data_IF_698843776935
#
_entry.id   IF_698843776935
#
_cell.length_a   1.000
_cell.length_b   1.000
_cell.length_c   1.000
_cell.angle_alpha   90.00
_cell.angle_beta   90.00
_cell.angle_gamma   90.00
#
_symmetry.space_group_name_H-M   'P 1'
#
loop_
_entity.id
_entity.type
_entity.pdbx_description
1 polymer ?
#
# COMPACT_ATOMS: atom_id res chain seq x y z
N UNK A 1 22.42 -2.98 -5.82
CA UNK A 1 20.73 -2.04 -6.43
C UNK A 1 21.49 -0.10 -6.12
N UNK A 2 21.50 0.73 -7.25
CA UNK A 2 21.45 1.80 -7.38
C UNK A 2 20.72 2.57 -6.35
N UNK A 3 20.82 3.22 -5.48
CA UNK A 3 20.09 3.84 -4.57
C UNK A 3 19.07 5.16 -5.58
N UNK A 4 18.15 5.54 -5.52
CA UNK A 4 17.13 6.14 -6.04
C UNK A 4 17.28 7.58 -6.68
N UNK A 5 17.63 7.97 -5.54
CA UNK A 5 18.94 9.20 -6.21
C UNK A 5 19.22 8.98 -7.45
N UNK A 6 20.81 7.83 -7.15
CA UNK A 6 21.26 8.27 -8.67
C UNK A 6 20.89 7.11 -9.68
N UNK A 7 19.77 6.66 -9.46
CA UNK A 7 19.03 6.06 -11.18
C UNK A 7 17.82 7.16 -11.62
N UNK A 8 17.91 8.12 -10.62
CA UNK A 8 16.99 9.52 -11.53
C UNK A 8 17.85 10.20 -11.97
N UNK A 9 19.15 10.36 -11.13
CA UNK A 9 20.26 11.24 -12.39
C UNK A 9 20.33 10.53 -13.30
N UNK A 10 20.53 9.24 -13.27
CA UNK A 10 21.22 8.97 -14.19
C UNK A 10 20.70 8.50 -15.85
N UNK A 11 19.25 8.85 -15.28
CA UNK A 11 18.18 8.24 -16.33
C UNK A 11 17.78 9.95 -17.01
N UNK A 12 17.99 11.08 -15.95
CA UNK A 12 17.95 12.15 -16.83
C UNK A 12 19.21 12.66 -17.46
N UNK A 13 20.35 12.39 -16.90
CA UNK A 13 21.34 12.27 -18.15
C UNK A 13 21.31 11.39 -19.27
N UNK A 14 20.80 10.22 -18.94
CA UNK A 14 20.80 9.31 -20.45
C UNK A 14 19.62 10.38 -21.30
N UNK A 15 18.62 10.07 -20.80
CA UNK A 15 17.37 10.76 -21.76
C UNK A 15 17.90 12.16 -22.34
N UNK A 16 18.67 12.98 -21.75
CA UNK A 16 18.75 14.38 -22.28
C UNK A 16 20.23 14.34 -23.79
N UNK A 17 20.86 12.63 -23.53
CA UNK A 17 21.80 12.45 -24.31
C UNK A 17 21.40 11.83 -25.74
N UNK A 18 20.39 11.13 -25.66
CA UNK A 18 19.49 10.91 -26.82
C UNK A 18 18.87 12.09 -27.72
N UNK A 19 19.17 11.63 -29.17
CA UNK A 19 18.39 12.83 -29.81
C UNK A 19 16.93 12.21 -30.25
N UNK A 20 16.23 13.41 -30.62
CA UNK A 20 14.53 13.30 -30.58
C UNK A 20 14.50 11.79 -31.91
N UNK A 21 14.74 11.65 -32.60
CA UNK A 21 14.61 10.24 -33.11
C UNK A 21 15.32 8.78 -32.89
N UNK A 22 15.96 8.96 -31.19
CA UNK A 22 16.48 8.08 -30.64
C UNK A 22 15.19 6.83 -29.98
N UNK A 23 15.84 5.66 -29.30
CA UNK A 23 15.31 5.01 -29.22
C UNK A 23 15.64 4.96 -27.61
N UNK A 24 15.21 4.72 -26.08
CA UNK A 24 15.61 4.58 -24.87
C UNK A 24 14.36 3.47 -24.47
N UNK A 25 15.60 2.18 -24.00
CA UNK A 25 14.42 1.37 -23.40
C UNK A 25 15.01 1.26 -21.92
N UNK A 26 13.97 0.86 -21.35
CA UNK A 26 14.29 0.61 -20.07
C UNK A 26 13.82 -0.77 -19.24
N UNK A 27 14.65 -1.70 -18.86
CA UNK A 27 14.28 -3.32 -18.75
C UNK A 27 14.99 -3.19 -17.43
N UNK A 28 14.40 -4.24 -16.65
CA UNK A 28 14.49 -5.02 -15.32
C UNK A 28 13.94 -5.95 -15.09
N UNK A 29 13.93 -6.75 -13.70
CA UNK A 29 12.66 -7.12 -13.04
C UNK A 29 12.19 -6.04 -12.35
N UNK A 30 10.68 -6.32 -11.48
CA UNK A 30 9.90 -5.56 -10.66
C UNK A 30 11.03 -5.70 -9.14
N UNK A 31 11.17 -4.43 -8.53
CA UNK A 31 11.78 -4.61 -7.12
C UNK A 31 10.87 -3.62 -6.00
N UNK A 32 9.74 -4.23 -6.09
CA UNK A 32 8.44 -3.33 -5.03
C UNK A 32 8.12 -2.23 -5.79
N UNK A 33 6.80 -1.68 -5.32
CA UNK A 33 6.10 0.00 -5.90
C UNK A 33 7.22 0.99 -5.40
N UNK A 34 8.30 1.14 -5.66
CA UNK A 34 8.89 2.17 -5.13
C UNK A 34 10.09 2.50 -6.50
N UNK A 35 10.67 3.83 -6.49
CA UNK A 35 12.25 3.30 -7.53
C UNK A 35 11.04 3.96 -8.88
N UNK A 36 12.29 4.29 -9.47
CA UNK A 36 12.21 4.92 -10.91
C UNK A 36 11.57 3.96 -11.91
N UNK A 37 12.01 2.83 -11.79
CA UNK A 37 11.33 1.96 -12.90
C UNK A 37 9.74 1.71 -12.69
N UNK A 38 9.40 2.04 -11.37
CA UNK A 38 7.88 1.37 -10.87
C UNK A 38 6.83 2.81 -12.01
N UNK A 39 7.76 3.85 -11.51
CA UNK A 39 7.39 5.06 -11.41
C UNK A 39 6.97 5.56 -12.92
N UNK A 40 8.07 5.45 -14.10
CA UNK A 40 8.11 5.54 -15.38
C UNK A 40 7.51 4.15 -16.06
N UNK A 41 6.77 3.23 -15.26
CA UNK A 41 6.12 2.28 -16.09
C UNK A 41 4.84 2.43 -15.87
N UNK A 42 4.47 2.79 -14.78
CA UNK A 42 3.36 3.35 -13.84
C UNK A 42 2.22 4.44 -14.81
N UNK A 43 3.36 5.80 -14.53
CA UNK A 43 2.75 6.45 -15.67
C UNK A 43 2.65 6.03 -17.27
N UNK A 44 3.94 5.59 -17.38
CA UNK A 44 3.67 5.10 -19.33
C UNK A 44 2.35 4.05 -19.25
N UNK A 45 1.75 3.45 -18.82
CA UNK A 45 0.84 2.75 -17.91
C UNK A 45 -0.72 3.55 -18.46
N UNK A 46 -0.53 4.76 -17.73
CA UNK A 46 -1.78 6.33 -17.56
C UNK A 46 -1.53 6.94 -18.72
N UNK A 47 -0.55 6.85 -19.89
CA UNK A 47 -0.20 7.58 -20.73
C UNK A 47 0.60 8.97 -20.33
N UNK A 48 0.96 9.32 -19.23
CA UNK A 48 1.36 10.14 -18.42
C UNK A 48 2.46 10.91 -19.00
N UNK A 49 3.82 9.98 -19.43
CA UNK A 49 5.14 9.89 -19.82
C UNK A 49 5.02 9.84 -21.61
N UNK A 50 6.45 9.50 -21.87
CA UNK A 50 6.49 9.30 -23.75
C UNK A 50 7.00 8.13 -23.37
N UNK A 51 7.16 7.14 -23.08
CA UNK A 51 7.03 5.67 -22.83
C UNK A 51 6.35 5.05 -23.08
N UNK A 52 6.36 3.56 -23.59
CA UNK A 52 5.27 3.00 -23.75
C UNK A 52 5.60 1.74 -22.90
N UNK A 53 4.35 1.03 -21.68
CA UNK A 53 4.51 -0.18 -21.05
C UNK A 53 4.39 -1.01 -21.63
N UNK A 54 5.67 -1.72 -21.33
CA UNK A 54 5.52 -3.56 -22.22
C UNK A 54 5.40 -4.38 -20.71
N UNK A 55 4.94 -5.57 -20.73
CA UNK A 55 5.29 -6.42 -19.90
C UNK A 55 5.24 -8.00 -20.24
N UNK A 56 5.82 -8.96 -19.83
CA UNK A 56 6.53 -10.34 -20.00
C UNK A 56 6.40 -11.27 -19.39
N UNK A 57 5.11 -11.91 -18.45
CA UNK A 57 4.81 -12.68 -17.79
C UNK A 57 6.00 -14.00 -18.38
N UNK A 58 6.43 -14.55 -17.22
CA UNK A 58 7.24 -15.76 -17.29
C UNK A 58 7.29 -16.98 -18.42
N UNK A 59 5.76 -17.46 -18.11
CA UNK A 59 5.71 -18.43 -19.49
C UNK A 59 5.47 -18.22 -20.93
N UNK A 60 6.06 -16.70 -21.11
CA UNK A 60 6.59 -16.55 -22.60
C UNK A 60 7.41 -17.04 -23.33
N UNK A 61 8.41 -17.54 -22.18
CA UNK A 61 9.55 -18.21 -22.53
C UNK A 61 9.53 -20.15 -22.33
N UNK A 62 9.96 -20.25 -23.43
CA UNK A 62 9.03 -21.74 -23.38
C UNK A 62 10.43 -23.11 -22.40
N UNK A 63 10.99 -22.70 -22.23
CA UNK A 63 12.19 -22.98 -21.86
C UNK A 63 12.26 -23.42 -20.10
N UNK A 64 11.20 -22.83 -19.57
CA UNK A 64 10.87 -22.46 -18.69
C UNK A 64 9.36 -23.59 -17.87
N UNK A 65 10.36 -24.59 -18.34
CA UNK A 65 9.23 -25.63 -17.70
C UNK A 65 10.58 -26.88 -16.79
N UNK A 66 9.16 -27.87 -15.73
CA UNK A 66 10.07 -28.58 -14.90
C UNK A 66 9.45 -29.89 -15.39
N UNK A 67 10.05 -30.87 -14.59
CA UNK A 67 9.31 -32.47 -14.40
C UNK A 67 8.03 -32.82 -14.00
N UNK A 68 6.72 -33.09 -14.61
CA UNK A 68 5.49 -33.23 -14.33
C UNK A 68 5.97 -34.13 -13.16
N UNK A 69 6.46 -35.31 -13.29
CA UNK A 69 6.00 -36.45 -12.43
C UNK A 69 6.90 -36.14 -11.11
N UNK A 70 7.44 -35.46 -10.94
CA UNK A 70 8.15 -34.45 -9.65
C UNK A 70 7.63 -33.52 -8.62
N UNK A 71 7.13 -32.37 -9.91
CA UNK A 71 6.14 -31.19 -9.38
C UNK A 71 4.93 -31.52 -9.52
N UNK A 72 3.88 -32.43 -9.97
CA UNK A 72 2.86 -32.10 -10.37
C UNK A 72 2.18 -33.24 -9.21
N UNK A 73 2.71 -33.34 -8.31
CA UNK A 73 2.26 -33.99 -7.33
C UNK A 73 1.56 -33.61 -5.58
N UNK A 74 0.38 -34.23 -5.46
CA UNK A 74 -0.40 -33.37 -3.82
C UNK A 74 0.78 -33.22 -3.00
N UNK A 75 1.78 -33.62 -2.91
CA UNK A 75 3.10 -33.33 -2.16
C UNK A 75 3.34 -32.26 -1.90
N UNK A 76 3.43 -31.76 -3.55
CA UNK A 76 3.89 -30.33 -3.89
C UNK A 76 2.78 -29.42 -4.27
N UNK A 77 1.73 -29.73 -4.34
CA UNK A 77 0.58 -28.94 -4.12
C UNK A 77 0.35 -28.40 -2.90
N UNK A 78 0.56 -29.59 -2.02
CA UNK A 78 0.31 -28.55 -0.32
C UNK A 78 1.58 -28.03 -0.15
N UNK A 79 2.64 -28.34 -0.05
CA UNK A 79 3.93 -26.99 -0.35
C UNK A 79 3.56 -25.89 -0.67
N UNK A 80 3.22 -26.15 -1.58
CA UNK A 80 3.20 -24.66 -2.50
C UNK A 80 1.90 -23.55 -1.69
N UNK A 81 0.65 -24.85 -2.03
CA UNK A 81 -0.53 -23.57 -0.92
C UNK A 81 0.03 -22.98 0.53
N UNK A 82 0.91 -24.12 0.97
CA UNK A 82 1.60 -23.56 2.25
C UNK A 82 2.39 -22.34 2.48
N UNK A 83 3.70 -21.98 1.43
CA UNK A 83 4.08 -21.36 0.75
C UNK A 83 3.53 -19.86 0.64
N UNK A 84 2.09 -20.24 -0.18
CA UNK A 84 1.35 -18.81 -0.44
C UNK A 84 0.54 -18.64 0.37
N UNK A 85 0.37 -18.99 1.89
CA UNK A 85 -0.49 -19.18 2.35
C UNK A 85 -1.98 -19.08 2.35
N UNK A 86 -2.22 -20.61 1.79
CA UNK A 86 -3.36 -21.02 1.11
C UNK A 86 -3.56 -22.24 1.31
N UNK A 87 -5.37 -22.49 1.35
CA UNK A 87 -5.52 -24.26 1.81
C UNK A 87 -5.13 -24.96 0.14
N UNK A 88 -4.54 -25.82 0.21
CA UNK A 88 -4.47 -26.79 -1.16
C UNK A 88 -5.48 -26.63 -1.88
N UNK A 89 -7.14 -26.94 -1.55
CA UNK A 89 -8.60 -26.60 -2.84
C UNK A 89 -8.36 -25.17 -3.28
N UNK A 90 -7.67 -23.64 -2.42
CA UNK A 90 -7.72 -22.83 -3.21
C UNK A 90 -7.07 -22.89 -3.86
N UNK A 91 -5.38 -23.36 -3.66
CA UNK A 91 -4.67 -22.86 -4.51
C UNK A 91 -4.59 -23.76 -5.67
N UNK A 92 -5.05 -24.85 -5.92
CA UNK A 92 -5.54 -25.88 -7.00
C UNK A 92 -6.52 -25.00 -8.01
N UNK A 93 -7.48 -24.36 -7.25
CA UNK A 93 -8.40 -23.89 -7.93
C UNK A 93 -7.79 -22.55 -9.10
N UNK A 94 -6.87 -22.12 -8.26
CA UNK A 94 -6.23 -20.27 -8.51
C UNK A 94 -5.58 -21.16 -9.92
N UNK A 95 -4.54 -21.98 -9.66
CA UNK A 95 -3.40 -23.07 -10.70
C UNK A 95 -3.98 -23.50 -11.64
N UNK A 96 -5.52 -23.92 -11.81
CA UNK A 96 -6.00 -24.24 -12.63
C UNK A 96 -6.82 -23.17 -13.42
N UNK A 97 -7.46 -21.96 -13.18
CA UNK A 97 -8.01 -20.58 -13.57
C UNK A 97 -6.97 -20.22 -14.80
N UNK A 98 -5.24 -20.21 -13.61
CA UNK A 98 -3.92 -19.80 -14.01
C UNK A 98 -4.18 -20.36 -15.60
N UNK A 99 -3.78 -21.44 -15.85
CA UNK A 99 -3.43 -22.20 -16.70
C UNK A 99 -4.50 -22.36 -17.61
N UNK A 100 -5.88 -22.44 -17.55
CA UNK A 100 -7.29 -22.29 -18.53
C UNK A 100 -7.21 -20.65 -19.10
N UNK A 101 -6.12 -19.91 -18.16
CA UNK A 101 -6.57 -18.38 -18.56
C UNK A 101 -5.68 -17.66 -19.87
N UNK A 102 -4.47 -18.89 -19.32
CA UNK A 102 -2.91 -18.62 -20.28
C UNK A 102 -2.59 -19.84 -20.97
N UNK A 103 -3.26 -20.52 -21.24
CA UNK A 103 -2.85 -21.68 -21.79
C UNK A 103 -1.88 -22.87 -21.39
N UNK A 104 -1.40 -22.55 -20.06
CA UNK A 104 -0.24 -23.36 -20.04
C UNK A 104 -0.20 -24.56 -19.53
N UNK A 105 0.93 -25.00 -19.79
CA UNK A 105 1.31 -26.71 -19.98
C UNK A 105 1.81 -27.21 -18.32
N UNK A 106 1.31 -28.80 -18.34
CA UNK A 106 1.07 -29.34 -16.99
C UNK A 106 3.24 -29.26 -17.07
N UNK A 107 4.14 -29.16 -17.69
CA UNK A 107 5.30 -29.07 -17.42
C UNK A 107 6.08 -27.15 -16.80
N UNK A 108 5.15 -26.33 -17.59
CA UNK A 108 5.24 -24.89 -17.09
C UNK A 108 4.23 -24.92 -15.63
N UNK A 109 3.64 -25.69 -15.23
CA UNK A 109 2.78 -25.56 -13.77
C UNK A 109 4.15 -25.99 -13.12
N UNK A 110 4.73 -27.08 -13.59
CA UNK A 110 5.81 -28.14 -12.91
C UNK A 110 7.04 -26.99 -12.49
N UNK A 111 6.83 -26.32 -13.48
CA UNK A 111 8.07 -25.37 -12.99
C UNK A 111 7.91 -24.39 -12.34
N UNK A 112 6.58 -23.68 -12.09
CA UNK A 112 6.32 -22.67 -11.11
C UNK A 112 5.60 -22.84 -9.73
N UNK A 113 5.69 -24.54 -9.45
CA UNK A 113 5.68 -25.20 -8.49
C UNK A 113 7.46 -25.51 -7.73
N UNK A 114 7.91 -25.58 -9.00
CA UNK A 114 9.23 -25.79 -8.60
C UNK A 114 9.59 -24.59 -8.14
N UNK A 115 9.85 -23.92 -8.77
CA UNK A 115 10.36 -22.40 -8.68
C UNK A 115 9.81 -21.42 -7.32
N UNK A 116 8.42 -21.73 -6.91
CA UNK A 116 7.94 -20.97 -5.52
C UNK A 116 8.58 -21.80 -4.22
N UNK A 117 8.76 -23.41 -4.20
CA UNK A 117 9.66 -24.32 -3.80
C UNK A 117 10.41 -23.80 -3.57
N UNK A 118 11.82 -23.22 -4.62
CA UNK A 118 13.00 -22.51 -4.30
C UNK A 118 13.20 -21.36 -3.53
N UNK A 119 12.14 -20.23 -4.08
CA UNK A 119 12.65 -18.80 -3.79
C UNK A 119 11.31 -18.33 -3.49
N UNK A 120 10.36 -18.99 -2.77
CA UNK A 120 9.42 -18.60 -2.04
C UNK A 120 8.40 -17.71 -2.95
N UNK A 121 7.94 -16.62 -2.22
CA UNK A 121 7.41 -15.62 -2.56
C UNK A 121 7.97 -14.72 -3.37
N UNK A 122 9.73 -14.69 -3.27
CA UNK A 122 9.99 -13.69 -4.22
C UNK A 122 10.26 -14.24 -5.87
N UNK A 123 9.43 -15.59 -6.11
CA UNK A 123 8.88 -16.00 -7.29
C UNK A 123 7.91 -15.04 -8.07
N UNK A 124 6.89 -14.37 -7.07
CA UNK A 124 6.42 -13.56 -8.09
C UNK A 124 7.11 -11.76 -8.84
N UNK A 125 7.76 -11.64 -8.19
CA UNK A 125 8.96 -10.80 -8.51
C UNK A 125 10.20 -11.44 -9.67
N UNK A 126 10.82 -12.62 -9.73
CA UNK A 126 11.97 -12.67 -10.62
C UNK A 126 10.58 -13.59 -11.40
N UNK A 127 9.66 -14.02 -11.49
CA UNK A 127 8.85 -14.88 -12.89
C UNK A 127 7.44 -14.04 -12.30
N UNK A 128 7.17 -12.87 -13.04
CA UNK A 128 6.09 -12.39 -12.68
C UNK A 128 5.06 -12.90 -13.61
N UNK A 129 3.71 -13.23 -12.63
CA UNK A 129 2.55 -13.45 -13.66
C UNK A 129 1.48 -12.60 -13.98
N UNK A 130 1.67 -11.07 -13.37
CA UNK A 130 0.83 -9.97 -14.01
C UNK A 130 1.92 -8.92 -13.25
N UNK A 131 1.60 -7.64 -14.21
CA UNK A 131 2.40 -6.24 -14.02
C UNK A 131 1.82 -5.86 -12.59
N UNK A 132 1.03 -6.48 -11.60
CA UNK A 132 0.43 -5.85 -10.67
C UNK A 132 1.13 -6.56 -9.25
N UNK A 133 0.87 -7.81 -9.34
CA UNK A 133 1.84 -8.43 -8.32
C UNK A 133 3.11 -8.90 -8.33
N UNK A 134 3.82 -8.74 -9.43
CA UNK A 134 5.02 -8.61 -9.17
C UNK A 134 5.86 -7.30 -8.67
N UNK A 135 5.63 -6.13 -8.38
CA UNK A 135 5.34 -5.15 -7.61
C UNK A 135 5.28 -5.38 -6.10
N UNK A 136 4.79 -6.15 -5.56
CA UNK A 136 4.50 -6.76 -4.37
C UNK A 136 5.31 -7.29 -3.46
N UNK A 137 5.93 -8.01 -4.26
CA UNK A 137 6.95 -9.34 -3.97
C UNK A 137 7.93 -8.48 -3.35
N UNK A 138 8.62 -8.04 -2.53
CA UNK A 138 9.86 -7.65 -2.02
C UNK A 138 10.13 -8.40 -0.72
N UNK A 139 11.24 -8.87 0.08
CA UNK A 139 11.92 -9.53 1.07
C UNK A 139 11.65 -8.72 2.19
N UNK A 140 10.88 -7.74 2.19
CA UNK A 140 10.94 -6.35 3.22
C UNK A 140 9.56 -6.13 3.02
N UNK A 141 8.53 -6.56 2.35
CA UNK A 141 7.40 -6.45 1.94
C UNK A 141 6.40 -6.62 3.73
N UNK A 142 5.82 -5.73 4.30
CA UNK A 142 5.58 -5.96 6.29
C UNK A 142 4.27 -6.67 5.99
N UNK A 143 3.24 -6.66 4.74
CA UNK A 143 2.21 -7.13 4.35
C UNK A 143 2.51 -7.93 2.78
N UNK A 144 1.84 -9.30 3.56
CA UNK A 144 2.21 -10.39 1.86
C UNK A 144 1.18 -9.45 0.83
N UNK A 145 1.62 -9.88 -0.17
CA UNK A 145 1.05 -9.84 -1.78
C UNK A 145 -0.62 -10.14 -1.16
N UNK A 146 -0.47 -11.82 -0.95
CA UNK A 146 -1.75 -12.50 -1.10
C UNK A 146 -2.91 -11.87 0.13
N UNK A 147 -2.50 -10.61 0.84
CA UNK A 147 -3.25 -10.19 1.77
C UNK A 147 -4.07 -9.18 1.47
N UNK A 148 -3.11 -8.39 0.21
CA UNK A 148 -3.70 -7.41 -0.41
C UNK A 148 -4.59 -7.25 -2.29
N UNK A 149 -4.21 -8.91 -2.35
CA UNK A 149 -4.90 -9.34 -3.45
C UNK A 149 -6.40 -8.78 -3.66
N UNK A 150 -6.96 -9.52 -2.00
CA UNK A 150 -9.05 -8.80 -2.18
C UNK A 150 -9.42 -7.74 -2.65
N UNK A 151 -8.44 -6.56 -2.22
CA UNK A 151 -8.72 -5.61 -2.10
C UNK A 151 -8.55 -4.78 -3.47
N UNK A 152 -7.96 -5.15 -4.67
CA UNK A 152 -7.42 -4.68 -5.65
C UNK A 152 -8.43 -4.63 -6.62
N UNK A 153 -9.62 -5.48 -6.82
CA UNK A 153 -11.20 -5.41 -6.84
C UNK A 153 -12.00 -3.98 -6.40
N UNK A 154 -11.48 -4.20 -5.44
CA UNK A 154 -12.52 -2.90 -4.34
C UNK A 154 -11.80 -1.30 -4.98
N UNK A 155 -10.57 -1.05 -5.45
CA UNK A 155 -10.37 0.47 -6.21
C UNK A 155 -11.76 0.92 -6.85
N UNK A 156 -11.78 1.86 -6.55
CA UNK A 156 -12.24 2.60 -7.26
C UNK A 156 -12.06 4.14 -7.02
N UNK A 157 -12.48 5.00 -7.71
CA UNK A 157 -12.32 6.80 -7.56
C UNK A 157 -13.56 6.89 -7.24
N UNK A 158 -12.93 7.98 -6.14
CA UNK A 158 -13.42 8.88 -4.98
C UNK A 158 -14.08 10.14 -6.00
N UNK A 159 -14.89 10.85 -5.03
CA UNK A 159 -15.49 12.35 -5.14
C UNK A 159 -14.41 12.91 -4.94
N UNK A 160 -14.16 13.82 -5.75
CA UNK A 160 -12.33 15.34 -5.48
C UNK A 160 -13.27 16.01 -4.96
N UNK A 161 -13.12 16.86 -4.16
CA UNK A 161 -13.36 18.06 -3.28
C UNK A 161 -12.04 18.92 -2.77
N UNK A 162 -11.00 19.45 -3.77
CA UNK A 162 -9.71 20.06 -3.42
C UNK A 162 -8.78 18.31 -3.16
N UNK A 163 -8.17 18.73 -1.78
CA UNK A 163 -7.27 18.01 -1.48
C UNK A 163 -8.04 16.60 -0.59
N UNK A 164 -9.43 16.92 -0.84
CA UNK A 164 -10.80 15.57 0.08
C UNK A 164 -10.60 14.61 -0.89
N UNK A 165 -10.77 13.63 -1.13
CA UNK A 165 -11.20 12.38 -1.88
C UNK A 165 -12.16 11.84 -0.91
N UNK A 166 -13.20 11.75 -1.20
CA UNK A 166 -14.35 10.65 -0.64
C UNK A 166 -15.00 9.79 -1.16
N UNK A 167 -15.15 8.46 -0.66
CA UNK A 167 -15.74 7.21 -1.29
C UNK A 167 -17.29 6.98 -0.56
N UNK A 168 -17.21 7.36 0.30
CA UNK A 168 -18.40 7.41 0.78
C UNK A 168 -18.83 8.16 1.89
N UNK A 169 -19.95 9.07 1.91
CA UNK A 169 -20.37 9.98 2.82
C UNK A 169 -20.56 9.48 3.88
N UNK A 170 -21.07 10.60 5.18
CA UNK A 170 -21.07 10.51 6.43
C UNK A 170 -22.55 10.14 6.61
N UNK A 171 -23.17 8.72 7.27
CA UNK A 171 -24.30 8.41 7.32
C UNK A 171 -24.49 8.56 9.05
N UNK A 172 -25.78 9.64 9.34
CA UNK A 172 -25.96 9.92 10.55
C UNK A 172 -26.41 8.72 11.60
N UNK A 173 -25.96 9.25 12.42
CA UNK A 173 -26.03 8.07 13.76
C UNK A 173 -24.64 7.50 13.94
N UNK A 174 -23.60 7.09 12.86
CA UNK A 174 -22.36 6.30 12.86
C UNK A 174 -21.27 7.18 13.05
N UNK A 175 -20.80 6.43 13.97
CA UNK A 175 -19.44 6.71 14.59
C UNK A 175 -18.14 6.41 13.42
N UNK A 176 -17.18 7.59 13.44
CA UNK A 176 -16.03 7.63 12.49
C UNK A 176 -14.63 7.86 13.26
N UNK A 177 -13.72 7.28 12.88
CA UNK A 177 -12.05 7.48 13.65
C UNK A 177 -11.58 8.21 12.18
N UNK A 178 -10.87 9.62 12.79
CA UNK A 178 -9.87 10.47 11.91
C UNK A 178 -8.60 10.23 12.12
N UNK A 179 -7.59 8.86 11.60
CA UNK A 179 -6.23 9.35 11.99
C UNK A 179 -5.33 10.22 11.09
N UNK A 180 -4.46 11.72 11.78
CA UNK A 180 -4.06 12.53 11.18
C UNK A 180 -2.36 13.10 11.32
N UNK A 181 -2.39 12.46 10.07
CA UNK A 181 -0.66 12.54 9.87
C UNK A 181 -0.15 13.97 9.59
N UNK A 182 1.07 14.53 10.08
CA UNK A 182 0.74 16.23 9.56
C UNK A 182 2.27 16.30 9.12
N UNK A 183 2.70 16.87 8.10
CA UNK A 183 3.99 16.99 7.50
C UNK A 183 3.75 18.36 7.80
N UNK A 184 5.27 19.18 7.42
CA UNK A 184 5.62 20.65 7.44
C UNK A 184 5.29 21.63 6.48
N UNK A 185 4.32 20.95 5.33
CA UNK A 185 4.09 21.23 3.90
C UNK A 185 4.59 22.15 2.95
N UNK A 186 5.89 21.73 3.48
CA UNK A 186 7.21 21.93 2.66
C UNK A 186 7.65 20.80 1.35
N UNK A 187 7.49 21.56 0.76
CA UNK A 187 8.06 20.22 -0.86
C UNK A 187 8.38 18.81 -0.83
N UNK A 188 8.32 18.25 -0.22
CA UNK A 188 8.81 16.57 0.01
C UNK A 188 7.61 15.32 0.72
N UNK A 189 7.08 16.26 1.81
CA UNK A 189 5.62 15.33 2.53
C UNK A 189 4.89 15.88 2.78
N UNK A 190 3.53 14.52 2.37
CA UNK A 190 2.41 14.86 2.45
C UNK A 190 1.64 15.45 4.16
N UNK A 191 0.98 16.03 4.06
CA UNK A 191 -0.09 15.94 5.81
C UNK A 191 -1.28 14.92 4.81
N UNK A 192 -2.12 14.16 5.80
CA UNK A 192 -2.72 12.82 5.47
C UNK A 192 -3.76 12.83 6.88
N UNK A 193 -5.12 13.12 6.29
CA UNK A 193 -6.17 12.56 7.30
C UNK A 193 -7.71 11.79 6.76
N UNK A 194 -7.24 10.55 7.41
CA UNK A 194 -7.96 9.47 7.30
C UNK A 194 -9.52 8.86 7.74
N UNK A 195 -10.30 8.86 7.37
CA UNK A 195 -11.39 8.68 7.47
C UNK A 195 -12.12 7.31 7.58
N UNK A 196 -12.16 6.31 8.41
CA UNK A 196 -12.84 5.01 9.04
C UNK A 196 -13.93 4.77 9.34
N UNK A 197 -15.01 4.34 9.20
CA UNK A 197 -15.89 4.12 9.50
C UNK A 197 -15.90 3.07 10.41
N UNK A 198 -16.42 3.06 11.84
CA UNK A 198 -15.99 2.22 12.86
C UNK A 198 -17.13 1.26 12.67
N UNK A 199 -17.95 0.95 12.15
CA UNK A 199 -19.48 0.06 12.47
C UNK A 199 -19.23 -1.37 11.06
N UNK A 200 -18.24 -0.36 9.65
CA UNK A 200 -18.15 -1.15 9.07
C UNK A 200 -16.64 -1.58 8.23
N UNK A 201 -15.65 -0.63 9.43
CA UNK A 201 -14.29 -0.88 9.04
C UNK A 201 -14.02 -0.65 7.73
N UNK A 202 -14.48 0.53 6.88
CA UNK A 202 -14.40 1.30 5.87
C UNK A 202 -13.83 2.19 5.65
N UNK A 203 -12.53 2.44 4.76
CA UNK A 203 -11.85 3.47 4.59
C UNK A 203 -12.76 4.38 3.90
N UNK A 204 -13.23 5.19 4.32
CA UNK A 204 -14.62 6.68 3.36
C UNK A 204 -14.17 7.39 2.76
N UNK A 205 -13.47 8.48 3.60
CA UNK A 205 -12.27 9.08 2.91
C UNK A 205 -11.13 9.85 3.42
N UNK A 206 -10.32 11.04 2.35
CA UNK A 206 -9.09 11.21 2.59
C UNK A 206 -8.76 12.77 2.27
N UNK A 207 -8.39 12.98 3.45
CA UNK A 207 -7.30 14.72 2.85
C UNK A 207 -5.91 14.10 2.88
N UNK A 208 -5.37 14.47 1.30
CA UNK A 208 -3.91 14.27 1.04
C UNK A 208 -3.42 15.19 0.31
N UNK A 209 -2.58 16.11 0.91
CA UNK A 209 -1.62 17.22 0.03
C UNK A 209 -0.66 17.92 0.68
N UNK A 210 -0.06 18.62 0.27
CA UNK A 210 0.94 19.34 0.79
C UNK A 210 0.24 20.81 0.97
N UNK A 211 0.02 20.70 2.05
CA UNK A 211 -0.98 22.28 2.54
C UNK A 211 -0.60 22.26 3.77
N UNK A 212 -0.17 23.89 4.27
CA UNK A 212 0.40 24.29 5.38
C UNK A 212 -0.46 23.80 6.75
N UNK A 213 0.04 23.88 7.39
CA UNK A 213 -0.43 23.28 8.52
C UNK A 213 -1.63 23.85 9.21
N UNK A 214 -2.02 25.26 8.88
CA UNK A 214 -2.99 25.79 9.85
C UNK A 214 -4.11 25.76 8.83
N UNK A 215 -4.28 25.67 7.75
CA UNK A 215 -5.00 25.52 6.21
C UNK A 215 -5.28 24.15 6.83
N UNK A 216 -4.41 22.99 7.02
CA UNK A 216 -4.61 21.66 7.22
C UNK A 216 -5.78 21.55 8.67
N UNK A 217 -5.31 22.31 9.23
CA UNK A 217 -5.77 22.08 10.98
C UNK A 217 -7.32 22.55 10.91
N UNK A 218 -7.51 23.62 9.86
CA UNK A 218 -9.31 23.98 9.64
C UNK A 218 -9.83 22.69 8.35
N UNK A 219 -9.00 22.33 7.72
CA UNK A 219 -9.53 20.86 6.82
C UNK A 219 -10.11 19.80 8.05
N UNK A 220 -9.03 19.52 8.99
CA UNK A 220 -9.55 18.06 9.82
C UNK A 220 -10.42 18.86 10.35
N UNK A 221 -10.45 20.02 10.91
CA UNK A 221 -11.72 20.34 11.82
C UNK A 221 -13.11 20.31 11.05
N UNK A 222 -13.36 20.74 10.08
CA UNK A 222 -14.24 20.59 8.97
C UNK A 222 -14.25 19.06 8.48
N UNK A 223 -13.73 18.38 8.03
CA UNK A 223 -13.74 16.65 7.81
C UNK A 223 -14.35 16.16 9.37
N UNK A 224 -13.60 16.34 10.45
CA UNK A 224 -14.44 16.08 11.71
C UNK A 224 -15.72 16.47 11.73
N UNK A 225 -16.38 17.40 11.60
CA UNK A 225 -17.84 17.75 11.78
C UNK A 225 -18.24 17.11 10.56
N UNK A 226 -17.96 17.33 8.72
CA UNK A 226 -18.75 16.61 8.44
C UNK A 226 -18.92 14.98 8.55
N UNK A 227 -18.24 13.98 9.07
CA UNK A 227 -18.22 12.50 9.60
C UNK A 227 -18.64 12.56 11.06
N UNK A 228 -19.85 13.40 11.40
CA UNK A 228 -20.69 13.60 12.75
C UNK A 228 -19.63 13.70 13.76
N UNK A 229 -18.80 14.87 14.14
CA UNK A 229 -17.69 14.97 14.96
C UNK A 229 -16.98 13.73 15.87
N UNK A 230 -16.68 13.14 14.51
CA UNK A 230 -15.57 12.12 14.57
C UNK A 230 -14.23 12.40 15.45
N UNK A 231 -13.77 11.08 15.99
CA UNK A 231 -12.82 10.57 16.95
C UNK A 231 -11.41 11.50 16.29
N UNK A 232 -10.88 12.52 16.78
CA UNK A 232 -9.63 12.84 16.18
C UNK A 232 -8.27 12.97 16.64
N UNK A 233 -7.72 11.33 16.31
CA UNK A 233 -6.44 11.07 16.80
C UNK A 233 -5.34 11.59 15.85
N UNK A 234 -4.66 12.79 16.31
CA UNK A 234 -3.54 13.57 15.46
C UNK A 234 -2.45 12.97 16.09
N UNK A 235 -1.58 12.14 15.36
CA UNK A 235 -0.24 12.54 15.66
C UNK A 235 0.47 13.44 16.30
N UNK A 236 1.19 13.67 17.43
CA UNK A 236 1.43 14.88 18.04
C UNK A 236 3.40 15.41 17.66
N UNK A 237 3.62 14.53 17.13
CA UNK A 237 5.13 14.62 16.69
C UNK A 237 5.23 15.62 16.05
N UNK A 238 6.38 16.11 15.64
CA UNK A 238 6.53 17.80 14.90
C UNK A 238 5.63 19.12 14.89
N UNK A 239 4.80 18.67 13.83
CA UNK A 239 3.94 20.08 12.87
C UNK A 239 2.39 19.98 13.83
N UNK A 240 2.11 18.09 14.39
CA UNK A 240 1.16 17.45 15.05
C UNK A 240 0.54 18.30 15.92
N UNK A 241 1.63 19.07 16.54
CA UNK A 241 0.95 20.16 17.78
C UNK A 241 0.45 21.45 17.50
N UNK A 242 0.90 21.66 16.33
CA UNK A 242 0.54 23.17 15.85
C UNK A 242 -1.06 23.24 15.74
N UNK A 243 -1.36 21.95 14.85
CA UNK A 243 -2.21 21.14 14.71
C UNK A 243 -3.55 20.98 15.38
N UNK A 244 -3.19 19.85 17.14
CA UNK A 244 -3.50 20.22 18.17
C UNK A 244 -4.26 21.44 18.47
N UNK A 245 -3.18 22.41 18.36
CA UNK A 245 -3.48 23.54 19.28
C UNK A 245 -4.76 24.21 18.85
N UNK A 246 -4.87 24.44 17.42
CA UNK A 246 -6.03 25.44 16.64
C UNK A 246 -6.90 24.50 16.98
N UNK A 247 -7.56 22.63 16.95
CA UNK A 247 -8.68 22.04 17.14
C UNK A 247 -8.84 22.20 18.59
N UNK A 248 -7.95 23.06 19.50
CA UNK A 248 -8.10 22.92 20.87
C UNK A 248 -8.78 24.07 21.30
N UNK A 249 -8.37 25.29 20.85
CA UNK A 249 -8.86 26.56 20.17
C UNK A 249 -10.45 27.00 20.30
N UNK A 250 -10.32 25.80 19.22
CA UNK A 250 -11.73 25.76 18.12
C UNK A 250 -12.93 25.05 18.95
N UNK A 251 -12.65 24.28 20.33
CA UNK A 251 -13.33 23.39 21.35
C UNK A 251 -13.75 22.08 20.88
N UNK A 252 -12.81 21.83 19.30
CA UNK A 252 -13.16 20.47 19.27
C UNK A 252 -13.58 19.53 19.95
N UNK A 253 -14.67 18.81 19.91
CA UNK A 253 -15.07 17.80 21.52
C UNK A 253 -14.34 16.75 21.69
N UNK A 254 -14.12 15.73 20.50
CA UNK A 254 -13.82 14.45 20.40
C UNK A 254 -12.50 14.30 19.67
N UNK A 255 -11.31 15.11 20.82
CA UNK A 255 -10.27 14.30 20.68
C UNK A 255 -9.60 13.49 21.01
N UNK A 256 -8.83 12.33 20.54
CA UNK A 256 -8.02 11.21 21.29
C UNK A 256 -7.07 11.89 21.97
N UNK A 257 -7.21 11.46 23.40
CA UNK A 257 -6.06 11.63 24.48
C UNK A 257 -5.43 10.26 25.07
N UNK A 258 -3.98 10.78 25.29
CA UNK A 258 -2.66 9.64 25.09
C UNK A 258 -2.60 9.56 26.49
N UNK A 259 -2.44 8.83 27.38
CA UNK A 259 -1.95 8.71 29.07
C UNK A 259 -0.29 8.05 28.87
N UNK A 260 0.21 8.60 29.14
CA UNK A 260 1.88 8.10 29.62
C UNK A 260 1.70 8.63 31.38
N UNK A 261 2.24 7.03 31.94
CA UNK A 261 3.00 7.56 33.15
C UNK A 261 4.40 8.02 32.89
N UNK A 262 4.55 9.21 33.87
CA UNK A 262 5.76 10.05 33.93
C UNK A 262 6.56 9.08 35.02
N UNK A 263 7.36 8.70 34.95
CA UNK A 263 8.20 7.89 36.09
C UNK A 263 9.42 8.80 36.72
N UNK A 264 9.34 10.38 36.46
CA UNK A 264 9.85 10.85 37.26
C UNK A 264 8.96 11.84 38.12
N UNK A 265 7.64 12.20 38.12
CA UNK A 265 6.95 12.94 38.73
C UNK A 265 5.92 11.55 39.45
N UNK A 266 6.30 10.49 38.97
CA UNK A 266 4.97 8.91 39.31
C UNK A 266 3.44 9.49 38.91
N UNK A 267 3.25 10.23 38.29
CA UNK A 267 2.15 10.30 38.16
C UNK A 267 1.71 10.18 36.24
N UNK A 268 0.20 9.82 36.49
CA UNK A 268 -0.59 9.87 34.75
C UNK A 268 -0.44 11.23 34.62
N UNK A 269 0.27 11.55 33.11
CA UNK A 269 0.11 12.23 32.35
C UNK A 269 -0.78 12.37 31.11
N UNK A 270 -1.80 13.48 30.86
CA UNK A 270 -2.52 12.79 29.86
C UNK A 270 -2.67 13.87 28.87
N UNK A 271 -2.68 13.90 27.48
CA UNK A 271 -2.20 14.66 26.39
C UNK A 271 -3.14 14.30 25.27
N UNK A 272 -3.44 15.72 24.64
CA UNK A 272 -4.33 15.23 23.61
C UNK A 272 -3.30 14.95 22.55
N UNK A 273 -4.19 13.87 21.55
CA UNK A 273 -3.27 13.42 20.52
C UNK A 273 -2.28 12.26 20.78
N UNK A 274 -2.45 11.40 19.74
CA UNK A 274 -1.59 9.87 19.73
C UNK A 274 0.02 10.51 19.79
N UNK A 275 0.73 9.56 20.61
CA UNK A 275 1.82 9.64 20.71
C UNK A 275 2.71 8.50 20.17
N UNK A 276 3.68 8.83 18.97
CA UNK A 276 4.37 7.60 18.19
C UNK A 276 5.37 7.37 18.98
N UNK A 277 6.36 6.08 19.25
CA UNK A 277 6.71 5.59 20.22
C UNK A 277 7.60 4.17 19.31
N UNK A 278 8.50 4.02 20.13
CA UNK A 278 8.70 2.90 19.65
C UNK A 278 8.40 1.67 20.41
N UNK A 279 7.65 2.12 21.53
CA UNK A 279 6.62 1.06 21.91
C UNK A 279 5.53 0.73 20.82
N UNK A 280 4.47 2.04 20.47
CA UNK A 280 3.60 2.21 20.03
C UNK A 280 3.59 2.02 18.57
N UNK A 281 4.57 2.34 17.94
CA UNK A 281 4.95 1.92 16.76
C UNK A 281 4.73 0.75 15.95
N UNK A 282 5.03 -0.28 16.79
CA UNK A 282 5.20 -2.33 16.25
C UNK A 282 3.90 -2.24 16.53
N UNK A 283 2.66 -1.91 17.55
CA UNK A 283 1.22 -2.09 17.67
C UNK A 283 0.58 -1.60 16.99
N UNK A 284 1.38 -0.35 16.12
CA UNK A 284 -0.04 0.27 15.10
C UNK A 284 0.12 -0.94 13.74
N UNK A 285 1.60 -0.98 13.36
CA UNK A 285 1.99 -1.50 12.36
C UNK A 285 1.11 -3.04 12.41
N UNK A 286 1.59 -3.78 13.75
CA UNK A 286 0.85 -5.22 13.87
C UNK A 286 -0.75 -4.96 13.80
N UNK A 287 -1.04 -4.17 13.92
CA UNK A 287 -2.53 -3.97 13.93
C UNK A 287 -3.00 -3.96 12.62
N UNK A 288 -2.17 -3.09 11.99
CA UNK A 288 -2.76 -2.60 10.44
C UNK A 288 -2.40 -4.41 9.28
N UNK A 289 -1.37 -4.72 10.04
CA UNK A 289 -0.74 -6.15 9.17
C UNK A 289 -2.47 -7.17 9.30
N UNK A 290 -3.01 -6.96 10.23
CA UNK A 290 -3.71 -7.98 10.79
C UNK A 290 -5.02 -7.68 10.46
N UNK A 291 -5.03 -6.17 10.27
CA UNK A 291 -6.38 -5.79 10.08
C UNK A 291 -6.80 -6.12 8.17
N UNK A 292 -5.25 -6.05 7.40
CA UNK A 292 -5.25 -6.43 5.89
C UNK A 292 -5.27 -8.23 6.08
N UNK A 293 -4.76 -9.32 6.51
CA UNK A 293 -4.51 -10.29 6.39
C UNK A 293 -5.95 -11.37 6.65
N UNK A 294 -6.70 -10.25 7.65
CA UNK A 294 -8.07 -10.77 8.15
C UNK A 294 -9.07 -10.15 7.41
N UNK A 295 -8.76 -9.38 6.35
CA UNK A 295 -9.88 -8.55 5.70
C UNK A 295 -11.12 -8.04 6.68
N UNK A 296 -10.80 -7.47 7.66
CA UNK A 296 -11.47 -6.84 8.44
C UNK A 296 -11.43 -5.46 8.08
N UNK A 297 -10.68 -4.66 7.53
CA UNK A 297 -10.53 -3.20 6.65
C UNK A 297 -10.74 -3.53 5.43
N UNK A 298 -12.15 -2.64 5.07
CA UNK A 298 -12.35 -2.49 3.58
C UNK A 298 -11.95 -1.13 3.28
N UNK A 299 -10.68 -1.54 2.12
CA UNK A 299 -10.21 0.32 1.33
C UNK A 299 -10.72 0.24 -0.45
N UNK A 300 -10.91 1.14 -0.17
CA UNK A 300 -10.94 1.74 -1.80
C UNK A 300 -10.10 2.34 -2.26
N UNK A 301 -8.95 2.88 -2.15
CA UNK A 301 -7.73 3.48 -2.32
C UNK A 301 -7.19 2.80 -2.92
N UNK A 302 -6.47 2.78 -3.68
CA UNK A 302 -5.24 2.63 -4.26
C UNK A 302 -3.60 3.27 -3.57
N UNK A 303 -3.67 4.63 -3.93
CA UNK A 303 -2.84 5.00 -3.21
C UNK A 303 -2.52 4.36 -1.46
N UNK A 304 -3.45 3.99 -0.60
CA UNK A 304 -2.97 3.61 0.75
C UNK A 304 -2.89 1.82 0.12
N UNK A 305 -3.47 1.37 -0.72
CA UNK A 305 -3.15 -0.02 -1.04
C UNK A 305 -1.12 0.01 -1.31
N UNK A 306 -1.30 0.86 -2.36
CA UNK A 306 0.65 1.43 -3.02
C UNK A 306 1.28 1.81 -1.56
N UNK A 307 1.13 2.41 -0.41
CA UNK A 307 1.92 3.17 0.02
C UNK A 307 2.49 1.97 1.29
N UNK A 308 1.04 0.91 1.59
CA UNK A 308 1.36 -0.53 2.28
C UNK A 308 2.22 -1.74 1.45
N UNK A 309 2.16 -1.41 0.22
CA UNK A 309 2.69 -2.16 -0.08
C UNK A 309 4.32 -2.09 -0.47
N UNK A 310 4.26 -0.98 -0.10
CA UNK A 310 5.97 -0.47 -0.20
C UNK A 310 6.44 -0.51 1.45
N UNK A 311 5.48 -0.84 2.48
CA UNK A 311 6.29 -0.77 3.47
C UNK A 311 7.17 -2.10 4.10
#
# INVERSE_FOLDING_TARGET
>A
KWPDRKARQLFADITQTVPMTGLVTLESTPQGRGGLLYEVYDEAKRGINGFTAFFYPWWWDVNYVASVEEYMTPQKADITAIILGQSTASYLKDEKSLAETHNLSPSQLAFRRMKIGEIKLLFFQEYPENDIDCWLSGEMAIIEASSLRPYYPLIKEGRQEGALTIWKDAIGGRNYVIGVDVASGSAKDYSVASVLDTRTMEYVARIRGKIHTDLFAEQVFELGKRYNMALLAVEKIGHGHSVLRVLLNKEYPNLYYHTDYDEFMKINVTDAGWKTSIKTKPLMVNGMITAFRSQDLISYSENLLREISSL
#
